data_IF_909677908451
#
_entry.id   IF_909677908451
#
_cell.length_a   1.000
_cell.length_b   1.000
_cell.length_c   1.000
_cell.angle_alpha   90.00
_cell.angle_beta   90.00
_cell.angle_gamma   90.00
#
_symmetry.space_group_name_H-M   'P 1'
#
loop_
_entity.id
_entity.type
_entity.pdbx_description
1 polymer ?
#
# COMPACT_ATOMS: atom_id res chain seq x y z
N UNK A 1 -22.36 22.99 41.72
CA UNK A 1 -23.00 22.38 40.32
C UNK A 1 -22.02 23.39 39.56
N UNK A 2 -20.96 23.14 38.58
CA UNK A 2 -20.72 24.56 37.42
C UNK A 2 -20.95 23.28 36.48
N UNK A 3 -21.84 24.02 35.97
CA UNK A 3 -22.43 23.83 34.26
C UNK A 3 -21.35 24.68 33.14
N UNK A 4 -20.43 23.92 32.95
CA UNK A 4 -19.54 24.52 32.05
C UNK A 4 -18.87 23.51 31.54
N UNK A 5 -20.08 22.04 30.65
CA UNK A 5 -19.76 21.18 29.87
C UNK A 5 -19.34 22.44 28.80
N UNK A 6 -18.85 23.12 28.07
CA UNK A 6 -18.62 23.19 26.25
C UNK A 6 -18.50 21.88 25.79
N UNK A 7 -19.20 21.17 25.48
CA UNK A 7 -19.05 20.16 24.52
C UNK A 7 -17.85 20.62 23.29
N UNK A 8 -16.28 20.01 23.68
CA UNK A 8 -15.23 19.91 22.49
C UNK A 8 -15.95 19.85 21.47
N UNK A 9 -15.96 20.58 20.53
CA UNK A 9 -16.82 20.18 19.08
C UNK A 9 -16.03 19.15 18.67
N UNK A 10 -17.02 18.17 18.54
CA UNK A 10 -17.10 16.53 18.32
C UNK A 10 -16.52 17.02 16.90
N UNK A 11 -15.59 16.96 16.14
CA UNK A 11 -15.55 16.94 14.45
C UNK A 11 -15.55 15.15 13.88
N UNK A 12 -16.07 15.18 13.28
CA UNK A 12 -16.54 14.18 12.48
C UNK A 12 -16.04 14.31 10.86
N UNK A 13 -15.29 13.18 10.27
CA UNK A 13 -14.76 12.73 9.12
C UNK A 13 -15.24 11.44 8.52
N UNK A 14 -15.36 11.57 7.37
CA UNK A 14 -16.09 10.33 6.72
C UNK A 14 -14.76 9.15 6.02
N UNK A 15 -14.11 8.50 6.54
CA UNK A 15 -13.30 7.50 5.49
C UNK A 15 -13.90 6.82 4.84
N UNK A 16 -12.64 6.44 3.92
CA UNK A 16 -13.39 5.24 2.70
C UNK A 16 -12.91 4.03 3.45
N UNK A 17 -13.87 2.89 3.23
CA UNK A 17 -13.16 1.62 3.47
C UNK A 17 -11.87 1.33 2.47
N UNK A 18 -10.69 0.68 2.56
CA UNK A 18 -9.74 0.12 1.98
C UNK A 18 -10.88 -0.65 0.75
N UNK A 19 -10.16 -0.83 -0.67
CA UNK A 19 -10.50 -1.38 -1.20
C UNK A 19 -10.10 -2.77 -1.87
N UNK A 20 -10.95 -4.07 -2.20
CA UNK A 20 -11.52 -4.95 -2.51
C UNK A 20 -9.78 -5.54 -3.30
N UNK A 21 -8.86 -4.62 -4.26
CA UNK A 21 -7.84 -5.08 -4.54
C UNK A 21 -6.65 -4.81 -3.51
N UNK A 22 -6.78 -4.04 -3.00
CA UNK A 22 -6.04 -3.90 -1.56
C UNK A 22 -6.14 -4.80 -0.61
N UNK A 23 -7.08 -5.15 -0.37
CA UNK A 23 -7.27 -6.19 0.72
C UNK A 23 -6.94 -7.56 0.32
N UNK A 24 -7.36 -7.75 -1.17
CA UNK A 24 -6.75 -9.44 -1.51
C UNK A 24 -5.16 -9.26 -1.98
N UNK A 25 -4.39 -8.18 -2.12
CA UNK A 25 -3.18 -7.83 -2.24
C UNK A 25 -2.35 -8.46 -0.90
N UNK A 26 -3.39 -7.67 -0.03
CA UNK A 26 -2.73 -7.81 1.41
C UNK A 26 -3.08 -9.30 1.46
N UNK A 27 -3.92 -9.82 1.31
CA UNK A 27 -4.36 -11.03 1.63
C UNK A 27 -3.27 -11.95 0.75
N UNK A 28 -3.10 -11.64 -0.44
CA UNK A 28 -2.14 -12.72 -1.06
C UNK A 28 -0.73 -12.79 -0.86
N UNK A 29 -0.13 -11.56 -0.06
CA UNK A 29 0.96 -10.95 0.55
C UNK A 29 1.05 -11.51 1.52
N UNK A 30 0.38 -11.65 2.45
CA UNK A 30 0.21 -11.54 3.92
C UNK A 30 0.18 -12.69 4.60
N UNK A 31 -0.57 -13.22 5.96
CA UNK A 31 -0.65 -14.36 6.02
C UNK A 31 -2.15 -15.01 5.91
N UNK A 32 -2.35 -14.92 4.62
CA UNK A 32 -3.63 -15.35 4.49
C UNK A 32 -3.62 -16.22 3.29
N UNK A 33 -2.73 -16.11 3.08
CA UNK A 33 -1.83 -17.64 1.20
C UNK A 33 -1.68 -18.68 2.25
N UNK A 34 -1.59 -18.85 3.55
CA UNK A 34 -1.44 -20.04 4.32
C UNK A 34 -2.58 -20.53 4.37
N UNK A 35 -3.71 -20.04 4.93
CA UNK A 35 -5.32 -20.42 4.84
C UNK A 35 -5.35 -20.95 3.36
N UNK A 36 -5.38 -20.09 2.46
CA UNK A 36 -5.92 -20.64 1.30
C UNK A 36 -4.95 -21.80 0.60
N UNK A 37 -3.71 -21.94 0.78
CA UNK A 37 -2.83 -23.22 0.14
C UNK A 37 -3.62 -24.47 1.20
N UNK A 38 -3.64 -23.93 2.61
CA UNK A 38 -3.69 -24.88 3.67
C UNK A 38 -5.57 -25.92 2.81
N UNK A 39 -6.61 -24.90 2.67
CA UNK A 39 -7.40 -25.40 2.11
C UNK A 39 -7.42 -25.95 0.47
N UNK A 40 -6.59 -25.72 -0.31
CA UNK A 40 -6.29 -26.09 -1.74
C UNK A 40 -5.85 -27.68 -1.16
N UNK A 41 -4.43 -27.65 -0.08
CA UNK A 41 -4.17 -29.07 0.10
C UNK A 41 -5.09 -29.80 0.49
N UNK A 42 -5.75 -29.70 1.34
CA UNK A 42 -6.65 -30.33 1.80
C UNK A 42 -8.08 -30.99 1.12
N UNK A 43 -8.42 -29.75 0.18
CA UNK A 43 -9.42 -30.18 -1.08
C UNK A 43 -8.44 -31.46 -1.82
N UNK A 44 -7.22 -31.39 -2.21
CA UNK A 44 -6.17 -31.88 -3.21
C UNK A 44 -6.24 -33.45 -2.42
N UNK A 45 -5.96 -33.62 -1.03
CA UNK A 45 -5.69 -34.26 0.08
C UNK A 45 -6.70 -35.74 -0.04
N UNK A 46 -8.55 -34.88 -0.23
CA UNK A 46 -9.49 -35.30 -0.54
C UNK A 46 -10.01 -36.04 -1.85
N UNK A 47 -9.58 -35.37 -3.03
CA UNK A 47 -9.84 -35.62 -4.26
C UNK A 47 -8.72 -36.87 -4.74
N UNK A 48 -7.87 -36.87 -3.88
CA UNK A 48 -6.80 -37.91 -4.37
C UNK A 48 -7.39 -39.42 -2.93
N UNK A 49 -7.72 -39.12 -2.04
CA UNK A 49 -8.41 -40.25 -1.37
C UNK A 49 -9.21 -40.66 -1.77
N UNK A 50 -10.14 -40.13 -2.33
CA UNK A 50 -11.88 -40.21 -2.68
C UNK A 50 -11.43 -41.25 -4.29
N UNK A 51 -10.20 -40.82 -5.06
CA UNK A 51 -9.72 -41.75 -6.18
C UNK A 51 -8.95 -43.52 -5.60
N UNK A 52 -8.22 -42.88 -5.12
CA UNK A 52 -7.85 -44.24 -4.28
C UNK A 52 -9.05 -45.36 -3.85
N UNK A 53 -10.04 -44.63 -2.68
CA UNK A 53 -10.70 -45.43 -2.47
C UNK A 53 -11.93 -46.31 -3.22
N UNK A 54 -11.82 -45.45 -4.29
CA UNK A 54 -13.23 -46.16 -5.20
C UNK A 54 -14.40 -46.09 -5.10
N UNK A 55 -14.65 -45.21 -3.59
CA UNK A 55 -16.12 -45.67 -3.11
C UNK A 55 -16.80 -44.15 -3.97
N UNK A 56 -17.86 -45.15 -4.15
CA UNK A 56 -19.03 -43.88 -4.90
C UNK A 56 -19.74 -42.99 -4.45
N UNK A 57 -19.45 -42.93 -2.63
CA UNK A 57 -20.03 -42.09 -1.67
C UNK A 57 -18.47 -41.28 -1.63
N UNK A 58 -17.64 -41.07 -2.12
CA UNK A 58 -16.39 -39.92 -2.22
C UNK A 58 -16.40 -39.26 -3.20
N UNK A 59 -17.75 -39.51 -4.52
CA UNK A 59 -18.13 -38.46 -5.27
C UNK A 59 -19.35 -37.81 -4.61
N UNK A 60 -20.08 -37.86 -4.10
CA UNK A 60 -20.72 -37.24 -2.97
C UNK A 60 -20.52 -35.96 -2.10
N UNK A 61 -19.15 -36.65 -1.49
CA UNK A 61 -18.38 -36.32 -0.29
C UNK A 61 -17.82 -34.70 -1.70
N UNK A 62 -16.99 -35.01 -2.70
CA UNK A 62 -16.01 -34.13 -3.76
C UNK A 62 -16.94 -33.15 -4.19
N UNK A 63 -18.45 -33.24 -4.46
CA UNK A 63 -19.41 -32.56 -5.16
C UNK A 63 -19.77 -31.84 -4.34
N UNK A 64 -19.85 -32.03 -2.96
CA UNK A 64 -20.64 -31.36 -1.91
C UNK A 64 -19.73 -30.33 -1.11
N UNK A 65 -18.25 -31.00 -1.20
CA UNK A 65 -16.98 -29.67 -1.07
C UNK A 65 -16.92 -28.57 -2.13
N UNK A 66 -16.85 -28.94 -3.28
CA UNK A 66 -16.95 -28.07 -4.09
C UNK A 66 -18.09 -26.63 -4.00
N UNK A 67 -19.14 -27.48 -4.31
CA UNK A 67 -19.95 -26.75 -3.84
C UNK A 67 -20.47 -25.60 -2.79
N UNK A 68 -19.83 -25.88 -1.32
CA UNK A 68 -19.70 -25.25 -0.17
C UNK A 68 -18.71 -24.39 -0.53
N UNK A 69 -17.20 -24.78 -1.29
CA UNK A 69 -16.44 -23.77 -1.22
C UNK A 69 -16.74 -23.07 -1.93
N UNK A 70 -17.61 -23.24 -3.29
CA UNK A 70 -17.73 -22.21 -4.39
C UNK A 70 -18.87 -21.30 -3.20
N UNK A 71 -20.01 -21.58 -2.52
CA UNK A 71 -20.71 -20.88 -1.99
C UNK A 71 -20.03 -19.69 -1.29
N UNK A 72 -19.06 -20.48 -0.11
CA UNK A 72 -18.30 -19.67 0.39
C UNK A 72 -17.36 -18.95 -0.01
N UNK A 73 -16.64 -18.96 -1.08
CA UNK A 73 -15.82 -18.02 -2.17
C UNK A 73 -16.51 -17.03 -2.74
N UNK A 74 -18.31 -17.26 -3.04
CA UNK A 74 -19.41 -15.85 -3.35
C UNK A 74 -19.57 -15.11 -2.28
N UNK A 75 -20.08 -15.78 -1.09
CA UNK A 75 -20.31 -14.95 0.14
C UNK A 75 -19.30 -14.16 0.61
N UNK A 76 -18.19 -14.69 0.46
CA UNK A 76 -16.71 -13.71 1.05
C UNK A 76 -16.40 -12.84 0.06
N UNK A 77 -16.75 -13.28 -1.71
CA UNK A 77 -16.85 -11.85 -2.42
C UNK A 77 -17.55 -10.63 -2.06
N UNK A 78 -18.64 -11.22 -1.95
CA UNK A 78 -19.94 -10.28 -1.83
C UNK A 78 -19.74 -9.56 -0.80
N UNK A 79 -19.44 -10.10 0.79
CA UNK A 79 -18.79 -9.59 1.53
C UNK A 79 -17.65 -8.51 1.45
N UNK A 80 -16.48 -8.71 0.98
CA UNK A 80 -15.89 -8.08 0.64
C UNK A 80 -15.90 -6.86 -0.19
N UNK A 81 -16.96 -7.43 -1.19
CA UNK A 81 -17.61 -5.94 -2.13
C UNK A 81 -18.05 -4.87 -1.59
N UNK A 82 -19.35 -5.47 -0.73
CA UNK A 82 -20.66 -4.70 0.34
C UNK A 82 -19.49 -3.85 1.38
N UNK A 83 -18.61 -4.46 2.17
CA UNK A 83 -17.75 -3.97 2.90
C UNK A 83 -16.71 -2.86 2.47
N UNK A 84 -16.10 -2.82 1.05
CA UNK A 84 -15.37 -2.15 0.31
C UNK A 84 -16.44 -0.60 -0.07
N UNK A 85 -17.67 -0.60 -0.21
CA UNK A 85 -18.37 0.34 -0.45
C UNK A 85 -19.12 1.07 0.65
N UNK A 86 -18.31 0.70 1.89
CA UNK A 86 -18.79 1.18 3.38
C UNK A 86 -18.54 2.23 3.26
N UNK A 87 -18.62 3.65 4.23
CA UNK A 87 -17.99 4.87 4.13
C UNK A 87 -18.04 4.61 6.14
N UNK A 88 -16.80 4.78 6.72
CA UNK A 88 -16.63 4.73 8.32
C UNK A 88 -16.01 6.24 8.68
N UNK A 89 -17.52 6.62 9.88
CA UNK A 89 -17.21 7.70 10.73
C UNK A 89 -16.77 7.55 11.31
N UNK A 90 -15.35 8.55 11.59
CA UNK A 90 -14.07 9.27 12.53
C UNK A 90 -15.24 9.89 13.22
N UNK A 91 -15.12 10.24 14.37
CA UNK A 91 -15.45 10.93 15.36
C UNK A 91 -14.22 11.41 16.46
N UNK A 92 -13.99 12.54 16.45
CA UNK A 92 -12.57 13.08 17.67
C UNK A 92 -13.25 13.27 18.64
N UNK A 93 -13.07 13.26 20.00
CA UNK A 93 -13.74 13.50 20.89
C UNK A 93 -12.05 14.00 22.23
N UNK A 94 -12.55 14.37 23.11
CA UNK A 94 -11.35 14.29 24.23
C UNK A 94 -10.37 13.33 24.76
N UNK A 95 -11.27 12.38 24.35
CA UNK A 95 -10.69 10.64 25.48
C UNK A 95 -10.03 9.93 23.86
N UNK A 96 -10.08 10.55 22.95
CA UNK A 96 -9.40 9.99 21.68
C UNK A 96 -10.43 9.95 20.18
N UNK A 97 -10.49 9.18 19.51
CA UNK A 97 -11.05 8.91 18.42
C UNK A 97 -12.22 7.73 18.52
N UNK A 98 -13.22 8.25 17.83
CA UNK A 98 -14.26 7.05 17.79
C UNK A 98 -14.12 6.68 16.57
N UNK A 99 -14.68 5.03 16.05
CA UNK A 99 -14.72 4.18 15.10
C UNK A 99 -16.15 3.75 14.80
N UNK A 100 -16.79 4.25 13.74
CA UNK A 100 -18.35 4.06 13.64
C UNK A 100 -19.28 4.54 14.95
N UNK A 101 -20.40 4.41 14.54
CA UNK A 101 -21.01 5.16 15.87
C UNK A 101 -21.29 3.95 16.96
N UNK A 102 -20.11 2.78 17.19
CA UNK A 102 -19.94 2.09 18.45
C UNK A 102 -18.77 2.85 19.00
N UNK A 103 -19.08 2.39 20.58
CA UNK A 103 -18.91 2.94 21.48
C UNK A 103 -17.11 2.96 21.83
N UNK A 104 -16.22 2.20 21.05
CA UNK A 104 -15.03 2.21 20.89
C UNK A 104 -13.92 3.27 21.12
N UNK A 105 -13.77 3.94 21.81
CA UNK A 105 -12.60 5.03 21.46
C UNK A 105 -11.51 4.91 21.71
N UNK A 106 -10.44 5.03 20.83
CA UNK A 106 -8.83 4.64 20.73
C UNK A 106 -8.07 5.42 21.17
N UNK A 107 -7.66 5.84 22.07
CA UNK A 107 -6.50 6.76 22.85
C UNK A 107 -5.48 7.71 21.66
N UNK A 108 -5.52 8.89 21.68
CA UNK A 108 -4.16 9.47 20.72
C UNK A 108 -2.95 9.64 21.54
N UNK A 109 -2.78 9.21 22.74
CA UNK A 109 -2.04 9.26 23.47
C UNK A 109 -0.66 8.34 22.75
N UNK A 110 -1.20 7.41 22.73
CA UNK A 110 -0.14 6.08 22.13
C UNK A 110 -0.43 6.05 20.58
N UNK A 111 -1.17 6.74 19.63
CA UNK A 111 -0.81 7.01 18.11
C UNK A 111 0.44 7.44 17.62
N UNK A 112 0.25 6.55 17.06
CA UNK A 112 2.10 6.60 16.00
C UNK A 112 1.82 7.07 14.33
N UNK A 113 2.31 7.26 14.04
CA UNK A 113 2.50 7.35 12.35
C UNK A 113 3.78 6.31 12.01
N UNK A 114 3.66 6.08 10.72
CA UNK A 114 4.45 4.81 10.18
C UNK A 114 4.15 4.99 8.08
N UNK A 115 4.56 4.60 7.37
CA UNK A 115 4.77 4.20 5.78
C UNK A 115 3.10 3.64 5.49
N UNK A 116 2.32 3.81 4.70
CA UNK A 116 1.59 3.38 3.89
C UNK A 116 1.94 3.10 2.45
N UNK A 117 2.59 1.99 2.46
CA UNK A 117 3.76 1.93 1.42
C UNK A 117 3.52 2.09 0.22
N UNK A 118 2.08 2.07 -0.32
CA UNK A 118 2.19 2.52 -1.82
C UNK A 118 0.98 3.65 -2.01
N UNK A 119 0.69 4.32 -0.82
CA UNK A 119 -0.20 5.43 -1.22
C UNK A 119 -0.33 6.39 -0.09
N UNK A 120 0.88 6.21 1.04
CA UNK A 120 1.17 7.84 2.13
C UNK A 120 1.30 7.29 3.21
N UNK A 121 0.69 7.67 4.02
CA UNK A 121 1.09 7.59 5.24
C UNK A 121 -0.30 7.33 6.37
N UNK A 122 0.27 6.25 7.55
CA UNK A 122 -0.97 5.69 8.34
C UNK A 122 -0.58 5.88 9.87
N UNK A 123 -1.41 6.02 10.26
CA UNK A 123 -1.87 6.56 11.67
C UNK A 123 -2.30 5.14 12.56
N UNK A 124 -1.68 4.53 13.27
CA UNK A 124 -1.61 3.63 14.10
C UNK A 124 -2.28 3.92 15.44
N UNK A 125 -3.32 3.28 15.61
CA UNK A 125 -4.09 3.17 17.13
C UNK A 125 -4.29 2.06 17.70
N UNK A 126 -4.29 2.13 19.20
CA UNK A 126 -4.28 1.05 19.63
C UNK A 126 -5.20 1.20 21.06
N UNK A 127 -6.13 0.25 21.73
CA UNK A 127 -7.04 0.72 22.32
C UNK A 127 -6.92 -0.91 23.07
N UNK A 128 -6.39 -1.24 24.02
CA UNK A 128 -5.90 -3.05 24.76
C UNK A 128 -5.02 -3.22 23.29
N UNK A 129 -6.27 -4.86 23.18
CA UNK A 129 -5.65 -5.97 21.98
C UNK A 129 -5.89 -5.37 20.90
N UNK A 130 -6.67 -4.19 20.78
CA UNK A 130 -7.47 -3.82 19.70
C UNK A 130 -6.76 -2.50 18.71
N UNK A 131 -6.28 -3.29 17.60
CA UNK A 131 -6.53 -2.73 16.18
C UNK A 131 -7.00 -1.64 15.80
N UNK A 132 -6.54 -0.45 15.69
CA UNK A 132 -6.83 0.55 14.33
C UNK A 132 -6.02 1.22 13.93
N UNK A 133 -6.14 0.93 11.78
CA UNK A 133 -5.14 1.77 11.12
C UNK A 133 -5.62 2.91 9.95
N UNK A 134 -5.69 3.97 10.60
CA UNK A 134 -6.21 4.98 9.51
C UNK A 134 -5.28 5.41 8.33
N UNK A 135 -5.27 5.55 7.24
CA UNK A 135 -4.51 6.25 5.78
C UNK A 135 -4.89 7.02 5.89
N UNK A 136 -3.35 7.84 5.44
CA UNK A 136 -4.28 9.59 4.58
C UNK A 136 -3.40 8.86 3.28
N UNK A 137 -4.46 8.99 2.21
CA UNK A 137 -3.94 9.01 1.05
C UNK A 137 -3.19 10.24 0.23
N UNK A 138 -2.30 10.30 -0.44
CA UNK A 138 -1.55 11.05 -1.05
C UNK A 138 -0.96 12.38 0.31
N UNK A 139 -0.83 11.68 1.30
CA UNK A 139 0.09 12.75 2.57
C UNK A 139 2.04 12.13 1.85
N UNK A 140 2.23 13.44 1.82
CA UNK A 140 3.81 12.66 2.07
C UNK A 140 4.29 12.79 3.31
N UNK A 141 5.43 11.79 3.59
CA UNK A 141 6.31 12.02 4.81
C UNK A 141 7.63 13.07 4.77
N UNK A 142 7.21 13.87 5.90
CA UNK A 142 8.72 15.13 5.73
C UNK A 142 9.56 14.74 6.32
N UNK A 143 10.69 14.58 6.04
CA UNK A 143 11.81 14.59 6.63
C UNK A 143 12.34 14.48 8.09
N UNK A 144 11.23 15.42 8.88
CA UNK A 144 11.50 15.28 10.25
C UNK A 144 10.14 14.76 10.74
N UNK A 145 9.48 13.93 9.88
CA UNK A 145 8.25 13.52 10.57
C UNK A 145 8.72 11.84 11.55
N UNK A 146 8.70 12.38 12.30
CA UNK A 146 8.89 10.63 13.19
C UNK A 146 7.91 9.43 12.59
N UNK A 147 8.27 8.69 12.57
CA UNK A 147 7.69 7.45 12.01
C UNK A 147 7.92 6.06 12.64
N UNK A 148 7.28 5.80 13.86
CA UNK A 148 7.31 5.07 15.29
C UNK A 148 6.67 4.06 14.76
N UNK A 149 5.39 3.92 14.02
CA UNK A 149 4.86 2.54 13.46
C UNK A 149 5.67 1.95 12.32
N UNK A 150 5.60 0.51 12.41
CA UNK A 150 5.96 -0.25 11.10
C UNK A 150 5.15 0.21 9.95
N UNK A 151 5.66 0.31 8.63
CA UNK A 151 5.25 0.00 7.58
C UNK A 151 3.94 -0.66 7.48
N UNK A 152 2.61 -0.20 6.73
CA UNK A 152 1.62 -1.50 6.29
C UNK A 152 1.40 -1.43 5.06
N UNK A 153 0.93 -2.45 4.53
CA UNK A 153 0.48 -2.94 3.37
C UNK A 153 -1.14 -2.82 2.60
N UNK A 154 -1.73 -2.16 4.00
CA UNK A 154 -3.35 -2.28 4.41
C UNK A 154 -3.86 -1.46 5.34
N UNK A 155 -4.77 -0.92 5.06
CA UNK A 155 -5.26 0.05 6.68
C UNK A 155 -6.76 -0.37 6.80
N UNK A 156 -7.26 -0.13 7.75
CA UNK A 156 -8.50 -0.40 8.22
C UNK A 156 -9.79 0.76 7.78
N UNK A 157 -9.06 1.67 7.34
CA UNK A 157 -9.79 3.13 6.92
C UNK A 157 -8.94 4.17 6.08
N UNK A 158 -9.46 4.67 4.98
CA UNK A 158 -8.28 5.47 4.46
C UNK A 158 -9.20 7.37 4.29
N UNK A 159 -8.58 8.22 4.26
CA UNK A 159 -9.17 9.73 4.18
C UNK A 159 -8.23 10.01 3.21
N UNK A 160 -8.41 11.12 2.38
CA UNK A 160 -7.58 12.22 1.70
C UNK A 160 -7.07 13.23 2.61
N UNK A 161 -5.60 13.33 1.85
CA UNK A 161 -4.52 13.89 2.93
C UNK A 161 -5.48 15.38 3.64
N UNK A 162 -6.12 16.11 2.63
CA UNK A 162 -6.66 17.25 3.60
C UNK A 162 -7.81 16.97 4.54
N UNK A 163 -8.40 15.88 5.04
CA UNK A 163 -9.05 15.07 5.91
C UNK A 163 -8.47 14.88 6.65
N UNK A 164 -6.98 14.23 6.53
CA UNK A 164 -6.24 13.45 7.39
C UNK A 164 -5.38 14.51 7.91
N UNK A 165 -4.96 15.26 7.07
CA UNK A 165 -4.20 16.80 7.61
C UNK A 165 -5.20 17.29 8.69
N UNK A 166 -6.32 17.35 8.59
CA UNK A 166 -7.02 18.14 9.85
C UNK A 166 -7.59 17.07 10.94
N UNK A 167 -7.46 15.59 10.45
CA UNK A 167 -7.44 14.85 11.81
C UNK A 167 -6.20 14.51 12.63
N UNK A 168 -5.12 14.49 11.86
CA UNK A 168 -3.50 15.03 12.21
C UNK A 168 -3.49 16.16 13.07
N UNK A 169 -4.00 17.58 12.50
CA UNK A 169 -3.95 18.93 13.44
C UNK A 169 -5.02 18.53 14.85
N UNK A 170 -5.75 18.38 14.50
CA UNK A 170 -6.86 18.13 15.56
C UNK A 170 -6.29 17.11 16.67
N UNK A 171 -5.71 16.20 16.66
CA UNK A 171 -5.39 14.86 17.16
C UNK A 171 -4.06 15.24 17.98
N UNK A 172 -2.41 16.31 17.07
CA UNK A 172 -2.13 16.81 17.73
C UNK A 172 -1.61 17.30 18.82
N UNK A 173 -2.65 18.29 19.12
CA UNK A 173 -3.02 19.57 19.76
C UNK A 173 -2.99 18.06 21.12
N UNK A 174 -3.27 16.64 21.34
CA UNK A 174 -4.00 16.60 22.17
C UNK A 174 -2.83 15.37 22.68
N UNK A 175 -2.06 14.88 21.63
CA UNK A 175 -0.74 13.67 21.85
C UNK A 175 0.39 13.81 21.14
N UNK A 176 0.86 15.68 21.03
CA UNK A 176 2.05 15.61 20.42
C UNK A 176 2.61 15.13 19.33
N UNK A 177 1.75 14.61 18.68
CA UNK A 177 1.87 14.42 17.40
C UNK A 177 2.75 15.10 16.54
N UNK A 178 4.00 14.97 15.82
CA UNK A 178 4.22 15.89 14.57
C UNK A 178 3.62 15.73 13.85
N UNK A 179 2.80 16.92 13.51
CA UNK A 179 1.56 16.49 12.31
C UNK A 179 2.11 17.22 11.21
N UNK A 180 3.22 17.89 10.76
CA UNK A 180 3.27 18.85 10.07
C UNK A 180 3.83 18.06 8.77
N UNK A 181 3.12 18.09 7.94
CA UNK A 181 3.40 17.85 6.19
C UNK A 181 4.73 18.92 5.99
N UNK A 182 5.06 18.39 5.09
CA UNK A 182 6.26 19.01 4.26
C UNK A 182 6.25 20.66 3.98
N UNK A 183 7.10 21.70 4.58
CA UNK A 183 6.99 23.02 4.35
C UNK A 183 7.44 22.93 2.39
N UNK A 184 6.99 23.86 2.16
CA UNK A 184 7.81 24.66 0.63
C UNK A 184 9.44 25.03 0.83
N UNK A 185 10.14 24.49 0.41
CA UNK A 185 11.61 24.28 0.60
C UNK A 185 12.24 23.35 1.05
N UNK A 186 11.09 22.54 1.79
CA UNK A 186 12.00 20.96 2.07
C UNK A 186 12.57 19.87 1.61
N UNK A 187 13.71 19.50 1.57
CA UNK A 187 13.87 18.39 1.01
C UNK A 187 13.40 17.19 0.86
N UNK A 188 13.08 16.90 -0.13
CA UNK A 188 11.75 15.68 -1.01
C UNK A 188 12.39 14.40 -0.12
N UNK A 189 11.79 13.50 0.37
CA UNK A 189 12.27 12.66 1.26
C UNK A 189 11.13 11.45 0.55
N UNK A 190 11.80 10.45 -0.22
CA UNK A 190 10.82 9.35 -0.87
C UNK A 190 11.34 8.20 -0.32
N UNK A 191 10.93 7.52 0.29
CA UNK A 191 10.83 5.95 1.12
C UNK A 191 10.83 4.93 -0.48
N UNK A 192 12.01 4.26 -0.57
CA UNK A 192 11.71 2.99 -1.27
C UNK A 192 11.66 1.62 -1.41
N UNK A 193 10.13 1.02 -1.25
CA UNK A 193 10.31 -0.23 -0.88
C UNK A 193 10.38 -1.24 -2.33
N UNK A 194 10.87 -2.10 -1.69
CA UNK A 194 11.38 -3.48 -2.67
C UNK A 194 9.96 -3.25 -3.59
N UNK A 195 10.05 -3.60 -4.95
CA UNK A 195 8.33 -3.97 -5.52
C UNK A 195 7.89 -5.47 -4.83
N UNK A 196 6.87 -5.73 -4.45
CA UNK A 196 5.97 -7.12 -3.72
C UNK A 196 5.86 -7.85 -5.03
N UNK A 197 5.86 -7.30 -6.45
CA UNK A 197 5.67 -8.20 -7.65
C UNK A 197 6.70 -9.21 -8.07
N UNK A 198 8.33 -8.41 -7.33
CA UNK A 198 9.30 -9.20 -7.90
C UNK A 198 9.25 -10.96 -7.21
N UNK A 199 8.62 -11.14 -6.48
CA UNK A 199 8.32 -12.03 -5.92
C UNK A 199 8.11 -13.32 -6.89
N UNK A 200 7.14 -13.39 -7.73
CA UNK A 200 6.22 -13.56 -8.96
C UNK A 200 7.45 -13.98 -10.31
N UNK A 201 8.35 -13.07 -10.12
CA UNK A 201 9.59 -13.34 -11.00
C UNK A 201 10.48 -14.66 -10.48
N UNK A 202 10.66 -15.04 -9.36
CA UNK A 202 11.39 -15.73 -8.95
C UNK A 202 10.61 -17.09 -8.50
N UNK A 203 11.65 -18.04 -9.39
CA UNK A 203 10.64 -19.39 -9.48
C UNK A 203 10.44 -20.29 -8.67
N UNK A 204 9.34 -20.92 -8.59
CA UNK A 204 8.79 -21.80 -7.85
C UNK A 204 9.52 -22.35 -6.71
N UNK A 205 11.23 -22.39 -6.61
CA UNK A 205 11.61 -23.48 -5.80
C UNK A 205 12.69 -22.26 -5.21
N UNK A 206 12.44 -20.90 -5.48
CA UNK A 206 12.98 -20.19 -4.64
C UNK A 206 12.51 -19.64 -3.41
N UNK A 207 12.27 -20.85 -2.51
CA UNK A 207 11.33 -20.11 -1.28
C UNK A 207 12.18 -18.74 0.02
N UNK A 208 13.55 -19.07 -0.16
CA UNK A 208 14.36 -18.52 0.53
C UNK A 208 14.04 -17.04 0.31
N UNK A 209 14.72 -17.22 -1.02
CA UNK A 209 14.12 -15.65 -1.93
C UNK A 209 13.30 -14.93 -1.58
N UNK A 210 12.23 -15.72 -1.78
CA UNK A 210 10.91 -15.00 -1.88
C UNK A 210 10.73 -14.45 -0.17
N UNK A 211 10.82 -15.51 0.54
CA UNK A 211 10.49 -15.68 2.71
C UNK A 211 11.89 -14.32 2.10
N UNK A 212 12.87 -14.05 1.91
CA UNK A 212 13.67 -12.97 2.18
C UNK A 212 12.85 -11.83 1.80
N UNK A 213 12.23 -11.34 0.65
CA UNK A 213 11.53 -10.28 -0.49
C UNK A 213 10.71 -10.12 0.92
N UNK A 214 9.83 -10.92 1.07
CA UNK A 214 8.23 -10.44 1.81
C UNK A 214 8.87 -10.11 3.35
N UNK A 215 9.97 -10.50 4.12
CA UNK A 215 10.62 -9.89 5.24
C UNK A 215 11.06 -8.09 5.31
N UNK A 216 11.42 -8.33 3.77
CA UNK A 216 11.78 -6.54 3.28
C UNK A 216 10.94 -5.30 2.65
N UNK A 217 9.53 -6.18 2.48
CA UNK A 217 8.43 -5.76 1.99
C UNK A 217 8.09 -4.81 3.35
N UNK A 218 8.26 -5.11 4.02
CA UNK A 218 7.83 -4.86 5.80
C UNK A 218 9.04 -3.11 5.89
N UNK A 219 9.92 -2.80 5.22
CA UNK A 219 10.69 -1.72 5.49
C UNK A 219 11.02 -1.39 3.94
N UNK A 220 11.36 0.13 4.39
CA UNK A 220 12.13 0.44 2.85
C UNK A 220 13.92 0.42 2.52
N UNK A 221 13.90 0.34 1.34
CA UNK A 221 15.66 -0.42 0.99
C UNK A 221 16.08 0.69 0.90
N UNK A 222 15.47 1.66 0.46
CA UNK A 222 16.71 2.46 0.49
C UNK A 222 15.60 3.68 0.50
N UNK A 223 16.26 5.10 0.68
CA UNK A 223 16.01 6.58 1.35
C UNK A 223 16.44 7.39 -0.29
N UNK A 224 15.33 7.64 -1.02
CA UNK A 224 15.82 9.29 -1.98
C UNK A 224 15.66 10.63 -1.18
N UNK A 225 17.00 11.07 -1.41
CA UNK A 225 16.62 12.56 -0.99
C UNK A 225 17.00 13.59 -1.80
N UNK A 226 16.15 14.37 -2.28
CA UNK A 226 15.98 15.11 -3.34
C UNK A 226 16.51 16.67 -2.45
N UNK A 227 17.11 17.07 -2.93
CA UNK A 227 17.70 18.49 -2.09
C UNK A 227 17.65 19.64 -3.43
N UNK A 228 17.50 20.65 -3.30
CA UNK A 228 18.00 21.57 -4.20
C UNK A 228 18.99 21.69 -5.32
N UNK A 229 20.09 21.42 -5.01
CA UNK A 229 21.47 21.00 -5.92
C UNK A 229 21.89 19.37 -5.87
N UNK A 230 21.18 18.93 -5.09
CA UNK A 230 21.73 17.44 -4.74
C UNK A 230 20.53 16.37 -4.84
N UNK A 231 21.12 14.94 -5.31
CA UNK A 231 19.93 13.78 -5.11
C UNK A 231 21.31 13.21 -4.26
N UNK A 232 20.43 12.26 -3.22
CA UNK A 232 21.13 11.47 -2.19
C UNK A 232 20.63 10.12 -1.98
N UNK A 233 21.15 9.13 -2.03
CA UNK A 233 20.74 7.56 -1.96
C UNK A 233 21.21 6.95 -0.78
N UNK A 234 20.34 6.46 -0.14
CA UNK A 234 21.10 6.57 1.57
C UNK A 234 20.65 4.94 1.57
N UNK A 235 21.22 3.93 2.09
CA UNK A 235 20.74 2.94 3.12
C UNK A 235 19.92 2.95 4.17
N UNK A 236 18.54 2.82 4.34
CA UNK A 236 18.36 2.68 5.69
C UNK A 236 18.50 1.64 6.89
N UNK A 237 19.00 0.63 6.91
CA UNK A 237 19.94 -0.16 7.31
C UNK A 237 21.78 0.03 8.06
N UNK A 238 22.23 0.90 7.30
CA UNK A 238 23.64 0.98 7.82
C UNK A 238 24.11 2.60 7.86
N UNK A 239 22.65 3.37 7.63
CA UNK A 239 23.02 4.79 7.30
C UNK A 239 24.14 5.52 6.65
N UNK A 240 24.56 4.53 5.81
CA UNK A 240 25.42 4.67 4.94
C UNK A 240 25.29 5.37 3.74
N UNK A 241 25.55 6.73 3.14
CA UNK A 241 25.02 7.23 2.57
C UNK A 241 25.67 6.05 0.79
N UNK A 242 25.30 5.73 0.01
CA UNK A 242 25.47 4.89 -1.11
C UNK A 242 26.25 5.67 -1.94
N UNK A 243 25.23 6.62 -2.45
CA UNK A 243 25.49 7.61 -3.87
C UNK A 243 25.12 9.25 -3.09
N UNK A 244 25.79 9.71 -3.98
CA UNK A 244 25.41 11.58 -3.84
C UNK A 244 25.77 12.12 -4.88
N UNK A 245 24.70 12.82 -6.05
CA UNK A 245 25.03 13.22 -7.50
C UNK A 245 24.47 14.92 -7.34
N UNK A 246 25.48 15.52 -8.07
CA UNK A 246 24.81 16.91 -8.33
C UNK A 246 23.04 16.88 -9.39
N UNK A 247 22.07 17.60 -8.98
CA UNK A 247 20.96 16.83 -9.66
C UNK A 247 21.02 17.24 -11.14
N UNK A 248 22.53 18.70 -11.53
CA UNK A 248 22.49 18.83 -12.96
C UNK A 248 23.02 17.46 -13.28
N UNK A 249 23.26 16.02 -12.85
CA UNK A 249 24.38 15.13 -13.37
C UNK A 249 23.07 13.82 -13.45
N UNK A 250 22.25 13.76 -13.01
CA UNK A 250 21.11 12.97 -12.77
C UNK A 250 20.18 12.90 -14.04
N UNK A 251 20.09 12.23 -14.03
CA UNK A 251 18.62 12.24 -15.49
C UNK A 251 17.96 11.32 -15.12
N UNK A 252 16.32 11.53 -15.10
CA UNK A 252 15.15 10.37 -14.86
C UNK A 252 14.84 10.36 -16.13
N UNK A 253 14.58 9.64 -16.30
CA UNK A 253 13.48 9.47 -17.69
C UNK A 253 12.30 8.39 -17.58
N UNK A 254 10.76 8.89 -18.16
CA UNK A 254 9.74 7.79 -18.14
C UNK A 254 9.78 6.39 -18.38
N UNK A 255 9.43 5.47 -17.98
CA UNK A 255 9.51 4.30 -18.19
C UNK A 255 7.88 3.35 -18.12
N UNK A 256 7.75 2.41 -18.88
CA UNK A 256 6.67 2.07 -18.66
C UNK A 256 7.16 0.48 -18.68
N UNK A 257 6.83 0.01 -17.23
CA UNK A 257 7.00 -1.57 -17.07
C UNK A 257 6.19 -2.24 -17.46
N UNK A 258 6.24 -3.00 -18.08
CA UNK A 258 5.10 -4.55 -18.15
C UNK A 258 5.80 -5.91 -18.32
N UNK A 259 5.15 -6.24 -17.87
CA UNK A 259 6.01 -8.13 -18.10
C UNK A 259 5.76 -8.49 -19.29
N UNK A 260 6.07 -9.42 -19.15
CA UNK A 260 5.58 -10.51 -20.30
C UNK A 260 3.72 -10.99 -19.89
N UNK A 261 3.31 -11.15 -20.91
CA UNK A 261 1.82 -11.73 -20.88
C UNK A 261 2.55 -13.60 -21.00
N UNK A 262 1.65 -14.29 -19.79
CA UNK A 262 1.68 -15.53 -19.64
C UNK A 262 0.36 -16.60 -20.45
N UNK A 263 0.69 -17.15 -21.09
CA UNK A 263 -0.06 -17.90 -21.61
C UNK A 263 0.13 -19.55 -20.62
N UNK A 264 -1.54 -19.59 -20.40
CA UNK A 264 -1.89 -20.58 -19.41
C UNK A 264 -1.99 -22.05 -20.39
N UNK A 265 -1.91 -22.94 -19.76
CA UNK A 265 -2.31 -24.18 -20.79
C UNK A 265 -3.56 -24.40 -21.13
N UNK A 266 -4.64 -23.73 -21.21
CA UNK A 266 -6.22 -23.62 -21.57
C UNK A 266 -6.45 -22.61 -22.50
N UNK A 267 -5.29 -22.35 -23.03
CA UNK A 267 -4.98 -21.42 -24.37
C UNK A 267 -5.31 -19.91 -23.84
N UNK A 268 -5.50 -19.49 -22.43
CA UNK A 268 -5.63 -17.69 -22.09
C UNK A 268 -4.27 -17.45 -22.17
N UNK A 269 -4.58 -16.06 -22.01
CA UNK A 269 -3.47 -15.36 -22.12
C UNK A 269 -3.88 -14.32 -20.92
N UNK A 270 -2.71 -14.24 -19.97
CA UNK A 270 -2.79 -13.15 -19.09
C UNK A 270 -1.65 -11.72 -19.35
N UNK A 271 -2.25 -10.78 -19.78
CA UNK A 271 -1.77 -9.79 -20.02
C UNK A 271 -1.17 -9.36 -18.66
N UNK A 272 0.04 -8.64 -18.23
CA UNK A 272 -0.01 -8.01 -16.78
C UNK A 272 -0.23 -6.31 -17.12
N UNK A 273 -0.98 -5.66 -15.96
CA UNK A 273 -1.01 -3.69 -16.77
C UNK A 273 0.27 -3.59 -16.07
N UNK A 274 0.29 -2.62 -17.18
CA UNK A 274 1.70 -1.27 -17.47
C UNK A 274 1.83 -0.81 -16.55
N UNK A 275 2.56 -1.02 -15.59
CA UNK A 275 2.93 -0.37 -14.56
C UNK A 275 4.31 1.33 -14.71
N UNK A 276 3.69 2.40 -14.38
CA UNK A 276 4.50 3.80 -14.47
C UNK A 276 5.11 3.89 -13.67
N UNK A 277 6.31 4.05 -14.19
CA UNK A 277 7.78 4.09 -13.62
C UNK A 277 8.74 5.14 -14.05
N UNK A 278 9.48 5.38 -13.23
CA UNK A 278 10.86 6.08 -13.55
C UNK A 278 12.27 5.63 -13.60
N UNK A 279 12.89 5.68 -14.84
CA UNK A 279 14.61 5.21 -14.50
C UNK A 279 15.49 6.42 -14.29
N UNK A 280 15.76 6.28 -13.08
CA UNK A 280 16.93 7.14 -12.58
C UNK A 280 18.24 7.45 -12.69
N UNK A 281 19.20 7.70 -13.53
CA UNK A 281 20.49 7.62 -13.72
C UNK A 281 21.10 8.08 -12.52
N UNK A 282 22.07 7.84 -11.69
CA UNK A 282 22.93 8.59 -10.90
C UNK A 282 24.43 7.94 -11.77
N UNK A 283 25.47 8.93 -11.93
CA UNK A 283 26.67 8.87 -12.60
C UNK A 283 27.53 7.68 -12.07
N UNK A 284 27.97 7.18 -12.75
CA UNK A 284 28.79 5.66 -12.13
C UNK A 284 28.08 4.22 -11.29
N UNK A 285 26.44 4.37 -12.04
CA UNK A 285 25.42 3.43 -10.89
C UNK A 285 24.93 3.03 -11.99
N UNK A 286 23.97 1.85 -11.52
CA UNK A 286 23.05 1.16 -12.54
C UNK A 286 21.57 1.86 -12.40
N UNK A 287 21.00 2.20 -13.20
CA UNK A 287 19.98 3.30 -12.93
C UNK A 287 19.14 2.52 -12.17
N UNK A 288 18.22 3.36 -11.19
CA UNK A 288 17.14 2.77 -10.55
C UNK A 288 16.29 3.35 -10.78
N UNK A 289 15.46 1.75 -10.93
CA UNK A 289 13.59 1.75 -11.48
C UNK A 289 13.02 2.00 -10.80
N UNK A 290 11.99 2.39 -10.34
CA UNK A 290 10.83 3.34 -9.22
C UNK A 290 9.52 3.22 -9.99
N UNK A 291 8.96 2.52 -9.36
CA UNK A 291 7.22 2.11 -10.47
C UNK A 291 6.68 3.02 -9.32
N UNK A 292 5.40 3.43 -9.18
CA UNK A 292 4.21 3.63 -8.68
C UNK A 292 3.00 2.34 -8.81
N UNK A 293 2.74 1.90 -7.74
CA UNK A 293 1.60 1.01 -7.50
C UNK A 293 0.36 1.07 -7.13
N UNK A 294 0.03 2.75 -7.24
CA UNK A 294 -1.35 3.21 -6.72
C UNK A 294 -2.02 2.89 -7.38
N UNK A 295 -3.39 2.44 -7.18
CA UNK A 295 -4.39 1.91 -7.84
C UNK A 295 -5.74 3.04 -7.59
N UNK A 296 -6.52 3.38 -8.54
CA UNK A 296 -7.50 4.20 -8.71
C UNK A 296 -8.71 3.11 -9.40
N UNK A 297 -9.44 2.20 -8.59
CA UNK A 297 -10.85 1.64 -9.09
C UNK A 297 -9.15 0.47 -8.94
N UNK A 298 -10.16 -0.10 -10.03
CA UNK A 298 -9.09 -1.25 -11.24
C UNK A 298 -7.93 -1.04 -11.88
N UNK A 299 -7.47 -0.44 -12.17
CA UNK A 299 -6.40 0.47 -12.66
C UNK A 299 -5.43 1.21 -11.74
N UNK A 300 -4.17 0.97 -12.71
CA UNK A 300 -3.06 2.24 -11.99
C UNK A 300 -3.41 3.40 -12.05
N UNK A 301 -3.52 4.32 -11.47
CA UNK A 301 -3.61 5.63 -10.88
C UNK A 301 -2.84 6.62 -12.02
N UNK A 302 -1.74 6.13 -12.30
CA UNK A 302 -0.95 7.05 -12.47
C UNK A 302 -0.42 6.02 -14.17
N UNK A 303 -0.18 6.85 -15.50
CA UNK A 303 0.18 6.67 -16.81
C UNK A 303 0.65 7.71 -17.17
N UNK A 304 2.11 7.21 -17.95
CA UNK A 304 2.85 8.00 -18.92
C UNK A 304 1.74 8.46 -20.30
N UNK A 305 1.59 9.36 -20.71
CA UNK A 305 1.37 10.13 -22.23
C UNK A 305 2.34 9.96 -22.63
N UNK A 306 1.96 9.36 -24.13
CA UNK A 306 2.76 9.21 -25.20
C UNK A 306 3.42 8.47 -24.93
N UNK A 307 4.51 7.86 -26.01
CA UNK A 307 5.56 6.70 -25.60
C UNK A 307 6.39 7.16 -24.63
N UNK A 308 6.56 6.08 -23.64
CA UNK A 308 7.79 6.22 -22.81
C UNK A 308 8.51 4.90 -23.08
N UNK A 309 9.71 4.83 -22.58
CA UNK A 309 10.23 3.73 -23.10
C UNK A 309 9.69 2.32 -22.16
N UNK A 310 9.79 1.34 -23.13
CA UNK A 310 8.98 0.27 -22.15
C UNK A 310 10.05 -1.06 -22.37
N UNK A 311 10.05 -1.63 -21.27
CA UNK A 311 10.72 -2.69 -20.37
C UNK A 311 9.56 -3.37 -20.27
N UNK A 312 10.31 -5.18 -19.94
CA UNK A 312 9.39 -6.31 -19.44
C UNK A 312 10.33 -6.59 -18.21
N UNK A 313 11.17 -5.55 -17.77
CA UNK A 313 11.73 -6.32 -16.27
C UNK A 313 10.52 -5.54 -15.55
N UNK A 314 10.30 -5.72 -13.91
CA UNK A 314 9.63 -5.10 -12.91
C UNK A 314 10.52 -4.25 -12.23
N UNK A 315 9.72 -2.61 -11.81
CA UNK A 315 10.89 -1.88 -11.12
C UNK A 315 11.04 -2.55 -9.87
N UNK A 316 12.31 -2.46 -9.74
CA UNK A 316 12.98 -2.66 -8.23
C UNK A 316 12.63 -2.64 -7.23
N UNK A 317 12.33 -1.09 -7.03
CA UNK A 317 11.61 -0.38 -6.03
C UNK A 317 10.35 0.72 -6.02
N UNK A 318 9.47 0.47 -5.93
CA UNK A 318 8.05 1.02 -5.63
C UNK A 318 8.13 2.41 -4.62
N UNK A 319 6.76 3.39 -4.65
CA UNK A 319 6.96 4.27 -3.67
C UNK A 319 5.43 5.11 -3.64
N UNK A 320 5.33 5.58 -2.49
CA UNK A 320 3.83 6.51 -2.52
C UNK A 320 3.17 6.65 -3.95
N UNK A 321 1.76 7.15 -3.66
CA UNK A 321 1.38 7.57 -4.59
C UNK A 321 1.65 9.41 -4.92
N UNK A 322 1.85 9.93 -3.30
CA UNK A 322 2.66 10.81 -3.10
C UNK A 322 3.81 11.23 -3.91
N UNK A 323 4.81 10.35 -3.12
CA UNK A 323 6.13 10.55 -3.57
C UNK A 323 6.36 10.38 -4.89
N UNK A 324 5.36 9.96 -5.76
CA UNK A 324 6.14 9.51 -6.76
C UNK A 324 5.75 10.78 -7.89
N UNK A 325 4.21 12.07 -7.40
CA UNK A 325 4.22 13.32 -7.59
C UNK A 325 5.14 13.46 -7.49
N UNK A 326 5.48 14.03 -6.12
CA UNK A 326 6.68 14.54 -5.83
C UNK A 326 7.86 14.53 -6.93
N UNK A 327 8.56 13.04 -7.05
CA UNK A 327 9.57 13.19 -7.76
C UNK A 327 9.06 13.34 -9.22
N UNK A 328 8.01 13.26 -9.63
CA UNK A 328 7.64 13.44 -10.75
C UNK A 328 7.51 15.16 -11.18
N UNK A 329 7.09 15.79 -10.52
CA UNK A 329 7.55 17.63 -10.49
C UNK A 329 8.78 17.65 -10.17
N UNK A 330 9.48 17.12 -9.49
CA UNK A 330 11.37 17.24 -9.01
C UNK A 330 11.85 17.02 -10.44
N UNK A 331 11.73 16.18 -11.46
CA UNK A 331 12.05 15.63 -12.46
C UNK A 331 11.61 16.55 -13.30
N UNK A 332 10.76 17.43 -13.33
CA UNK A 332 10.29 18.09 -14.72
C UNK A 332 9.20 17.30 -15.45
N UNK A 333 8.88 16.41 -15.16
CA UNK A 333 7.73 15.08 -15.48
C UNK A 333 6.23 15.33 -15.70
N UNK A 334 5.94 16.25 -14.80
CA UNK A 334 4.77 16.22 -14.98
C UNK A 334 3.57 16.82 -16.15
N UNK A 335 4.42 17.43 -17.38
CA UNK A 335 3.21 17.61 -18.44
C UNK A 335 3.33 16.15 -18.92
N UNK A 336 4.06 15.00 -18.52
CA UNK A 336 3.55 14.11 -19.21
C UNK A 336 3.12 12.71 -18.25
N UNK A 337 2.80 13.46 -17.42
CA UNK A 337 1.70 12.53 -16.18
C UNK A 337 0.28 12.39 -15.86
N UNK A 338 -0.37 11.49 -16.67
CA UNK A 338 -1.70 11.32 -16.43
C UNK A 338 -1.99 10.75 -14.60
N UNK A 339 -2.84 11.30 -13.93
CA UNK A 339 -3.41 11.06 -13.08
C UNK A 339 -4.63 11.30 -12.43
N UNK A 340 -5.05 9.93 -12.96
CA UNK A 340 -6.61 9.28 -12.92
C UNK A 340 -7.31 9.63 -11.72
N UNK A 341 -6.87 9.55 -10.21
CA UNK A 341 -7.27 9.91 -8.68
C UNK A 341 -8.82 10.64 -9.40
N UNK A 342 -9.65 9.88 -9.13
CA UNK A 342 -11.08 10.15 -9.18
C UNK A 342 -11.51 10.96 -7.78
N UNK A 343 -11.54 11.94 -7.16
CA UNK A 343 -12.02 12.21 -6.37
C UNK A 343 -13.55 12.54 -6.44
N UNK A 344 -14.12 11.08 -5.57
CA UNK A 344 -15.40 11.21 -6.00
C UNK A 344 -16.16 12.45 -5.03
N UNK A 345 -16.03 13.56 -5.14
CA UNK A 345 -17.25 14.37 -4.76
C UNK A 345 -18.32 13.60 -4.39
N UNK A 346 -18.62 14.25 -3.07
CA UNK A 346 -19.71 13.46 -2.10
C UNK A 346 -21.15 13.77 -2.57
#
# INVERSE_FOLDING_TARGET
>A
MSVNDQYAASRQFVASAPTMSTQMNAFATGKGRFLVQAAMFALIFVLVGAVLTRRTQGFVIVIAGLVALSLFGLAGTAYVWWRSRRKIVIGVTSDGLTVDQRRKVFPLVDAKLGPWVNMGVALHLQSGSQRFVIGGRDRRIAPSTRLDAPPVQAVDAWLWVAEFDELLAVAGRQSGLDSRGPRSGEPTRCLLFPNPYLAEAMGSFAFRKQHRLQQSLSKPSLVLDLEDDAIRVIDPNSDARRVTASRADVTATPATFQADSVHSGDGSTYNYPATPGLAVQLPGQTPLTIGCLDLAGSAFRFSWRGDSARSNERPAYVVSGADWSALVEEFGLTPQLEDNAKRHDA
#
